data_IF_266935487726
#
_entry.id   IF_266935487726
#
_cell.length_a   1.000
_cell.length_b   1.000
_cell.length_c   1.000
_cell.angle_alpha   90.00
_cell.angle_beta   90.00
_cell.angle_gamma   90.00
#
_symmetry.space_group_name_H-M   'P 1'
#
loop_
_entity.id
_entity.type
_entity.pdbx_description
1 polymer ?
#
# COMPACT_ATOMS: atom_id res chain seq x y z
N UNK A 1 -6.20 13.19 8.36
CA UNK A 1 -6.03 11.86 8.16
C UNK A 1 -5.93 11.61 6.63
N UNK A 2 -4.74 11.63 6.25
CA UNK A 2 -4.28 11.81 4.76
C UNK A 2 -4.60 10.52 3.20
N UNK A 3 -5.27 10.98 3.08
CA UNK A 3 -5.84 9.82 1.98
C UNK A 3 -5.17 9.43 1.13
N UNK A 4 -4.89 8.06 1.47
CA UNK A 4 -4.58 7.08 0.14
C UNK A 4 -4.87 7.34 -1.34
N UNK A 5 -4.44 7.45 -2.08
CA UNK A 5 -4.84 7.83 -3.61
C UNK A 5 -3.82 6.40 -4.47
N UNK A 6 -4.30 6.48 -5.60
CA UNK A 6 -3.50 5.59 -6.55
C UNK A 6 -2.21 5.72 -6.79
N UNK A 7 -1.11 5.29 -7.03
CA UNK A 7 0.22 5.03 -7.19
C UNK A 7 1.19 5.30 -5.84
N UNK A 8 0.51 5.85 -4.55
CA UNK A 8 1.09 5.71 -3.39
C UNK A 8 1.70 4.39 -3.19
N UNK A 9 3.56 4.38 -2.48
CA UNK A 9 3.66 3.64 -1.84
C UNK A 9 3.34 3.84 -0.22
N UNK A 10 2.72 2.69 0.03
CA UNK A 10 2.22 2.33 1.67
C UNK A 10 2.79 0.62 1.95
N UNK A 11 3.05 0.58 3.42
CA UNK A 11 3.35 -0.28 4.15
C UNK A 11 2.32 -0.64 5.02
N UNK A 12 2.07 -2.38 4.46
CA UNK A 12 0.93 -2.93 5.30
C UNK A 12 1.23 -3.37 6.71
N UNK A 13 0.89 -2.70 8.11
CA UNK A 13 0.66 -3.01 9.14
C UNK A 13 1.26 -4.03 10.04
N UNK A 14 0.69 -5.05 9.46
CA UNK A 14 0.50 -6.07 10.23
C UNK A 14 1.83 -7.08 9.27
N UNK A 15 2.12 -7.27 8.11
CA UNK A 15 2.89 -7.85 7.57
C UNK A 15 4.08 -7.14 7.12
N UNK A 16 4.12 -5.69 7.53
CA UNK A 16 5.24 -5.04 7.23
C UNK A 16 5.77 -4.79 5.57
N UNK A 17 4.69 -5.75 4.79
CA UNK A 17 4.90 -5.64 3.63
C UNK A 17 4.70 -4.01 2.89
N UNK A 18 5.47 -3.62 2.01
CA UNK A 18 5.33 -2.39 1.03
C UNK A 18 4.80 -2.90 -0.32
N UNK A 19 3.79 -1.94 -0.83
CA UNK A 19 3.73 -1.85 -2.31
C UNK A 19 2.98 -0.91 -3.04
N UNK A 20 2.21 -0.57 -3.72
CA UNK A 20 2.05 0.61 -4.41
C UNK A 20 0.48 0.35 -4.29
N UNK A 21 -0.10 1.27 -4.34
CA UNK A 21 -1.44 1.32 -4.27
C UNK A 21 -2.28 0.97 -6.00
N UNK A 22 -2.82 0.74 -6.94
CA UNK A 22 -3.72 0.56 -7.99
C UNK A 22 -4.84 0.87 -7.85
N UNK A 23 -5.63 0.40 -6.83
CA UNK A 23 -6.95 0.92 -6.78
C UNK A 23 -7.51 1.51 -5.79
N UNK A 24 -8.32 2.31 -5.54
CA UNK A 24 -8.93 2.36 -3.96
C UNK A 24 -10.78 2.50 -4.56
N UNK A 25 -11.12 1.80 -3.39
CA UNK A 25 -13.01 1.20 -3.54
C UNK A 25 -13.26 1.19 -3.10
N UNK A 26 -13.85 2.85 -1.95
CA UNK A 26 -14.82 2.34 -1.10
C UNK A 26 -13.43 2.94 0.44
N UNK A 27 -13.62 1.46 1.28
CA UNK A 27 -12.77 1.57 2.04
C UNK A 27 -11.65 0.30 1.81
N UNK A 28 -11.93 0.30 0.51
CA UNK A 28 -10.76 -1.10 0.15
C UNK A 28 -9.44 -0.57 -0.63
N UNK A 29 -8.83 -1.27 -0.09
CA UNK A 29 -7.14 -0.13 -0.82
C UNK A 29 -7.00 -1.22 -2.04
N UNK A 30 -6.70 -1.66 -2.90
CA UNK A 30 -5.61 -2.90 -3.72
C UNK A 30 -4.51 -2.18 -3.96
N UNK A 31 -3.64 -3.59 -3.23
CA UNK A 31 -2.31 -2.70 -3.22
C UNK A 31 -1.34 -4.31 -4.20
N UNK A 32 -0.45 -3.85 -5.14
CA UNK A 32 0.21 -4.45 -5.82
C UNK A 32 1.50 -4.92 -4.66
N UNK A 33 2.13 -5.91 -4.27
CA UNK A 33 2.81 -5.87 -3.09
C UNK A 33 4.19 -6.77 -4.48
N UNK A 34 5.62 -6.10 -3.97
CA UNK A 34 7.06 -6.97 -4.63
C UNK A 34 7.41 -7.91 -3.42
N UNK A 35 6.95 -9.03 -3.71
CA UNK A 35 7.48 -10.17 -2.76
C UNK A 35 8.77 -10.67 -3.00
N UNK A 36 9.92 -10.19 -2.84
CA UNK A 36 10.84 -11.12 -3.32
C UNK A 36 11.07 -12.50 -3.81
N UNK A 37 10.67 -13.52 -3.48
CA UNK A 37 10.63 -14.79 -3.17
C UNK A 37 9.54 -15.40 -3.89
N UNK A 38 8.36 -14.37 -4.30
CA UNK A 38 7.23 -14.88 -4.97
C UNK A 38 6.61 -13.97 -5.79
N UNK A 39 7.71 -13.05 -6.46
CA UNK A 39 7.01 -12.11 -7.85
C UNK A 39 5.64 -11.05 -7.09
N UNK A 40 5.07 -10.86 -7.99
CA UNK A 40 3.60 -9.71 -8.12
C UNK A 40 2.73 -9.99 -7.01
N UNK A 41 2.14 -9.65 -6.36
CA UNK A 41 1.31 -9.88 -5.43
C UNK A 41 -0.33 -8.76 -5.28
N UNK A 42 -1.13 -9.44 -5.38
CA UNK A 42 -2.41 -8.64 -4.63
C UNK A 42 -2.94 -8.63 -3.37
N UNK A 43 -3.07 -7.50 -2.48
CA UNK A 43 -3.67 -7.47 -1.59
C UNK A 43 -4.58 -6.72 -1.52
N UNK A 44 -5.57 -6.95 -0.77
CA UNK A 44 -7.07 -6.06 -0.23
C UNK A 44 -6.86 -5.62 1.10
N UNK A 45 -6.71 -3.77 1.80
CA UNK A 45 -6.38 -3.99 2.71
C UNK A 45 -7.73 -3.01 3.21
N UNK A 46 -7.82 -3.02 4.35
CA UNK A 46 -8.39 -1.55 4.97
C UNK A 46 -7.36 -0.25 5.17
N UNK A 47 -7.56 0.98 5.02
CA UNK A 47 -6.95 2.07 5.33
C UNK A 47 -6.46 2.48 6.73
N UNK A 48 -7.03 1.41 8.08
CA UNK A 48 -6.52 1.21 8.99
C UNK A 48 -5.30 0.44 9.29
N UNK A 49 -4.89 -0.57 8.13
CA UNK A 49 -4.09 -1.75 8.36
C UNK A 49 -2.67 -0.80 7.30
N UNK A 50 -2.60 0.31 7.10
CA UNK A 50 -2.03 0.88 6.34
C UNK A 50 -1.10 2.30 7.46
N UNK A 51 0.38 1.96 7.33
CA UNK A 51 0.95 3.07 7.82
C UNK A 51 1.48 3.48 6.47
N UNK A 52 1.11 4.97 6.62
CA UNK A 52 1.31 5.77 6.03
C UNK A 52 3.19 5.91 5.43
N UNK A 53 3.68 5.66 4.33
CA UNK A 53 4.80 6.00 4.00
C UNK A 53 4.60 7.65 3.80
N UNK A 54 4.98 8.47 4.86
CA UNK A 54 5.01 10.03 4.59
C UNK A 54 5.95 9.75 3.53
N UNK A 55 5.91 10.82 2.56
CA UNK A 55 6.15 11.37 1.01
C UNK A 55 7.98 10.80 1.24
N UNK A 56 8.27 9.93 0.66
CA UNK A 56 9.69 9.65 0.71
C UNK A 56 9.74 10.40 -0.90
N UNK A 57 9.62 11.51 -0.43
CA UNK A 57 10.29 12.85 -1.63
C UNK A 57 11.62 12.30 -1.86
N UNK A 58 12.04 11.47 -2.60
CA UNK A 58 13.65 11.59 -3.44
C UNK A 58 14.27 13.08 -3.31
N UNK A 59 14.99 13.57 -2.11
CA UNK A 59 16.01 14.39 -2.34
C UNK A 59 16.80 14.47 -3.50
#
# INVERSE_FOLDING_TARGET
>A
MSQVSIGDWVRVARTGQSGRVKAVIGTVIYIELTVPERGRWHKMVSPEDLEQAESWQDE
#
